data_IF_196916729629
#
_entry.id   IF_196916729629
#
_cell.length_a   1.000
_cell.length_b   1.000
_cell.length_c   1.000
_cell.angle_alpha   90.00
_cell.angle_beta   90.00
_cell.angle_gamma   90.00
#
_symmetry.space_group_name_H-M   'P 1'
#
loop_
_entity.id
_entity.type
_entity.pdbx_description
1 polymer ?
#
# COMPACT_ATOMS: atom_id res chain seq x y z
N UNK A 1 -21.71 6.36 -9.40
CA UNK A 1 -21.42 7.83 -9.55
C UNK A 1 -20.30 8.21 -10.68
N UNK A 2 -20.49 8.57 -11.55
CA UNK A 2 -19.18 9.09 -12.46
C UNK A 2 -17.79 9.58 -11.95
N UNK A 3 -16.83 9.51 -12.37
CA UNK A 3 -15.42 9.84 -12.46
C UNK A 3 -15.64 11.48 -12.24
N UNK A 4 -16.46 12.39 -13.25
CA UNK A 4 -16.21 13.61 -13.60
C UNK A 4 -17.13 14.62 -12.49
N UNK A 5 -17.94 13.87 -11.70
CA UNK A 5 -19.01 14.00 -10.78
C UNK A 5 -18.00 14.11 -9.62
N UNK A 6 -17.17 12.51 -9.22
CA UNK A 6 -16.98 13.11 -7.89
C UNK A 6 -15.29 14.01 -8.03
N UNK A 7 -14.94 14.60 -9.48
CA UNK A 7 -13.63 15.19 -9.10
C UNK A 7 -14.52 16.86 -9.06
N UNK A 8 -15.80 16.85 -9.35
CA UNK A 8 -16.18 18.22 -9.28
C UNK A 8 -16.79 18.87 -7.84
N UNK A 9 -16.86 17.40 -6.75
CA UNK A 9 -17.61 17.69 -5.47
C UNK A 9 -15.85 17.74 -4.71
N UNK A 10 -14.98 16.84 -5.14
CA UNK A 10 -13.70 17.32 -4.76
C UNK A 10 -13.03 18.61 -4.88
N UNK A 11 -13.37 19.44 -5.70
CA UNK A 11 -13.02 20.64 -6.40
C UNK A 11 -13.75 21.41 -5.35
N UNK A 12 -14.68 21.55 -4.92
CA UNK A 12 -15.78 22.84 -4.21
C UNK A 12 -14.99 22.69 -2.75
N UNK A 13 -14.00 21.97 -2.06
CA UNK A 13 -13.40 22.18 -0.99
C UNK A 13 -14.26 21.25 0.39
N UNK A 14 -15.39 20.10 -0.25
CA UNK A 14 -15.85 19.50 0.20
C UNK A 14 -14.91 18.27 0.84
N UNK A 15 -14.70 17.36 2.25
CA UNK A 15 -14.25 16.80 2.67
C UNK A 15 -14.96 15.19 2.21
N UNK A 16 -13.88 14.15 1.73
CA UNK A 16 -15.24 13.17 1.01
C UNK A 16 -14.16 11.63 1.12
N UNK A 17 -15.15 10.87 1.09
CA UNK A 17 -14.78 9.45 1.15
C UNK A 17 -14.77 9.01 -0.20
N UNK A 18 -13.75 8.99 -1.20
CA UNK A 18 -13.65 8.18 -2.24
C UNK A 18 -13.87 6.48 -2.66
N UNK A 19 -15.43 5.73 -2.59
CA UNK A 19 -15.45 4.47 -2.21
C UNK A 19 -15.88 3.56 -3.77
N UNK A 20 -15.59 2.57 -3.33
CA UNK A 20 -16.16 1.88 -4.59
C UNK A 20 -15.80 0.22 -4.66
N UNK A 21 -16.22 -0.77 -5.57
CA UNK A 21 -15.17 -1.83 -5.89
C UNK A 21 -13.48 -1.77 -6.43
N UNK A 22 -12.60 -2.84 -6.14
CA UNK A 22 -11.68 -2.64 -7.30
C UNK A 22 -11.58 -2.55 -8.37
N UNK A 23 -11.07 -2.13 -9.11
CA UNK A 23 -11.35 -1.52 -10.85
C UNK A 23 -12.08 -0.47 -11.04
N UNK A 24 -12.41 0.48 -9.87
CA UNK A 24 -13.72 1.68 -10.04
C UNK A 24 -12.70 3.12 -10.81
N UNK A 25 -11.70 2.62 -10.59
CA UNK A 25 -10.69 3.81 -10.80
C UNK A 25 -10.79 4.67 -9.76
N UNK A 26 -10.43 4.53 -8.72
CA UNK A 26 -10.53 5.80 -7.56
C UNK A 26 -9.03 6.05 -7.45
N UNK A 27 -7.86 5.73 -7.73
CA UNK A 27 -6.79 6.41 -7.66
C UNK A 27 -6.08 6.83 -8.79
N UNK A 28 -7.00 6.72 -9.92
CA UNK A 28 -7.00 7.29 -11.05
C UNK A 28 -7.68 8.83 -10.72
N UNK A 29 -8.55 8.73 -10.10
CA UNK A 29 -9.53 9.77 -9.44
C UNK A 29 -8.73 10.73 -8.67
N UNK A 30 -7.97 10.27 -7.93
CA UNK A 30 -6.90 10.73 -6.27
C UNK A 30 -6.01 11.05 -7.13
N UNK A 31 -5.64 10.55 -8.06
CA UNK A 31 -4.17 11.22 -8.65
C UNK A 31 -4.18 12.94 -9.57
N UNK A 32 -5.35 12.63 -10.13
CA UNK A 32 -6.11 13.72 -11.42
C UNK A 32 -6.19 14.74 -10.17
N UNK A 33 -6.82 14.53 -8.97
CA UNK A 33 -7.45 15.61 -8.30
C UNK A 33 -5.87 16.29 -7.43
N UNK A 34 -4.94 14.91 -7.16
CA UNK A 34 -3.75 15.65 -6.49
C UNK A 34 -3.14 17.03 -7.54
N UNK A 35 -2.84 16.54 -8.98
CA UNK A 35 -2.23 17.24 -10.09
C UNK A 35 -2.91 18.55 -9.86
N UNK A 36 -4.19 18.43 -10.06
CA UNK A 36 -4.98 19.30 -9.82
C UNK A 36 -4.98 20.93 -8.58
N UNK A 37 -5.23 20.25 -7.74
CA UNK A 37 -4.76 20.71 -6.41
C UNK A 37 -3.75 21.58 -6.40
N UNK A 38 -2.10 20.73 -6.90
CA UNK A 38 -1.16 21.41 -6.97
C UNK A 38 -0.87 22.24 -7.69
N UNK A 39 -1.35 21.92 -9.28
CA UNK A 39 -1.58 23.06 -10.14
C UNK A 39 -2.27 24.43 -9.50
N UNK A 40 -2.89 24.20 -9.07
CA UNK A 40 -3.68 25.79 -8.29
C UNK A 40 -3.10 26.05 -7.36
N UNK A 41 -1.91 25.67 -7.00
CA UNK A 41 -0.77 26.21 -5.53
C UNK A 41 -1.13 25.66 -4.42
N UNK A 42 -2.20 25.14 -4.35
CA UNK A 42 -2.92 24.40 -2.82
C UNK A 42 -1.27 23.12 -2.32
N UNK A 43 -1.17 23.46 -0.93
CA UNK A 43 0.22 22.41 -0.34
C UNK A 43 -0.88 21.11 -0.18
N UNK A 44 -0.86 20.21 -0.92
CA UNK A 44 -1.26 19.02 -0.94
C UNK A 44 -0.38 17.69 -0.30
N UNK A 45 -0.65 16.94 1.14
CA UNK A 45 0.16 16.01 2.08
C UNK A 45 -0.76 14.85 1.40
N UNK A 46 0.15 13.89 0.50
CA UNK A 46 0.04 12.72 0.05
C UNK A 46 0.31 11.66 1.02
N UNK A 47 -1.08 10.47 1.48
CA UNK A 47 -0.80 10.04 2.64
C UNK A 47 -1.64 8.35 2.47
N UNK A 48 -1.26 7.66 2.89
CA UNK A 48 -1.85 6.39 3.30
C UNK A 48 -1.56 5.69 4.61
N UNK A 49 -2.80 4.40 4.61
CA UNK A 49 -2.48 3.75 6.08
C UNK A 49 -1.26 2.61 5.96
N UNK A 50 -0.34 2.20 4.94
CA UNK A 50 0.32 1.51 4.65
C UNK A 50 1.81 1.64 4.04
N UNK A 51 2.81 1.60 3.93
CA UNK A 51 3.90 2.14 3.48
C UNK A 51 3.99 1.87 1.93
N UNK A 52 3.38 0.86 1.70
CA UNK A 52 2.94 -0.01 0.14
C UNK A 52 2.15 0.96 -0.30
N UNK A 53 0.90 1.47 -0.02
CA UNK A 53 0.09 2.38 -0.34
C UNK A 53 0.18 3.53 -0.69
N UNK A 54 1.23 4.00 0.42
CA UNK A 54 1.79 5.38 0.19
C UNK A 54 2.50 5.16 -0.79
N UNK A 55 3.60 4.60 -1.01
CA UNK A 55 4.69 4.68 -2.16
C UNK A 55 4.00 5.16 -3.43
N UNK A 56 3.07 4.21 -3.63
CA UNK A 56 2.67 4.04 -5.18
C UNK A 56 1.87 5.33 -5.26
N UNK A 57 1.58 6.60 -4.24
CA UNK A 57 0.69 7.97 -4.12
C UNK A 57 1.81 8.45 -4.25
N UNK A 58 3.13 8.76 -4.21
CA UNK A 58 3.97 9.39 -4.20
C UNK A 58 4.58 10.37 -2.81
N UNK A 59 3.62 9.18 -1.51
CA UNK A 59 3.21 10.11 -0.51
C UNK A 59 4.38 9.64 1.07
N UNK A 60 3.69 9.31 2.44
CA UNK A 60 4.10 8.93 3.12
C UNK A 60 2.79 8.16 4.03
N UNK A 61 3.25 7.26 5.05
CA UNK A 61 1.91 7.11 6.02
C UNK A 61 1.39 8.16 6.79
N UNK A 62 -0.21 8.15 7.18
CA UNK A 62 -0.71 8.68 7.73
C UNK A 62 -0.01 9.02 9.69
N UNK A 63 0.64 7.64 10.12
CA UNK A 63 1.42 8.09 11.00
C UNK A 63 2.57 8.44 11.18
N UNK A 64 3.45 8.67 10.24
CA UNK A 64 4.64 9.37 10.11
C UNK A 64 4.75 11.00 10.22
N UNK A 65 3.26 11.31 8.99
CA UNK A 65 2.75 12.22 8.73
C UNK A 65 2.24 13.27 9.73
N UNK A 66 1.63 12.22 10.56
CA UNK A 66 1.03 13.28 11.91
C UNK A 66 2.01 12.69 13.03
N UNK A 67 2.88 11.91 13.46
CA UNK A 67 3.84 11.83 14.02
C UNK A 67 3.49 11.03 15.20
N UNK A 68 2.36 10.32 15.46
CA UNK A 68 1.56 9.22 16.08
C UNK A 68 2.26 7.59 16.25
N UNK A 69 3.41 7.53 15.03
CA UNK A 69 4.21 6.50 15.26
C UNK A 69 2.69 4.80 14.88
N UNK A 70 3.56 4.08 15.60
CA UNK A 70 2.54 2.76 16.20
C UNK A 70 1.97 3.09 17.86
N UNK A 71 1.54 4.79 18.10
CA UNK A 71 1.32 4.45 19.80
C UNK A 71 -0.34 3.92 19.25
N UNK A 72 -0.89 3.91 20.36
CA UNK A 72 -2.45 4.00 19.96
C UNK A 72 -3.30 4.51 21.17
N UNK A 73 -2.65 5.50 21.49
CA UNK A 73 -3.22 6.79 22.25
C UNK A 73 -1.99 8.22 22.33
N UNK A 74 -2.33 8.85 22.15
CA UNK A 74 -1.29 10.31 22.33
C UNK A 74 -0.56 10.39 23.50
N UNK A 75 0.78 10.37 23.80
CA UNK A 75 1.38 10.46 25.11
C UNK A 75 1.03 12.03 25.89
N UNK A 76 1.36 12.13 26.70
CA UNK A 76 1.15 14.07 27.33
C UNK A 76 1.83 14.63 26.76
N UNK A 77 3.44 14.52 26.50
CA UNK A 77 4.29 15.11 25.91
C UNK A 77 4.75 14.72 24.53
N UNK A 78 3.10 14.08 24.21
CA UNK A 78 3.48 14.34 22.53
C UNK A 78 3.89 15.75 22.08
N UNK A 79 3.17 16.16 22.19
CA UNK A 79 3.33 17.52 21.64
C UNK A 79 4.82 18.27 21.67
N UNK A 80 5.39 18.24 22.81
CA UNK A 80 6.53 18.91 23.26
C UNK A 80 7.65 18.33 22.12
N UNK A 81 7.18 17.08 21.83
CA UNK A 81 8.37 15.87 20.74
C UNK A 81 7.65 16.03 19.61
N UNK A 82 7.00 16.70 19.33
CA UNK A 82 6.51 17.16 17.78
C UNK A 82 7.56 18.21 17.04
N UNK A 83 8.02 17.37 15.85
CA UNK A 83 9.39 18.76 15.49
C UNK A 83 8.47 19.64 14.42
N UNK A 84 9.69 20.73 14.86
CA UNK A 84 8.85 21.73 14.41
C UNK A 84 8.53 21.96 13.13
N UNK A 85 9.39 20.55 11.77
CA UNK A 85 8.95 20.73 10.43
C UNK A 85 8.33 19.87 10.37
N UNK A 86 7.04 18.80 10.93
CA UNK A 86 6.30 18.28 10.89
C UNK A 86 5.18 19.28 11.31
N UNK A 87 5.34 19.96 12.26
CA UNK A 87 3.93 20.95 13.07
C UNK A 87 3.87 22.18 11.27
N UNK A 88 5.05 22.96 10.92
CA UNK A 88 5.32 23.55 9.79
C UNK A 88 4.36 22.98 8.04
N UNK A 89 4.86 21.61 8.23
CA UNK A 89 3.92 20.47 7.18
C UNK A 89 2.51 20.68 7.47
N UNK A 90 2.05 20.36 8.51
CA UNK A 90 0.51 20.29 9.28
C UNK A 90 0.28 21.26 8.88
N UNK A 91 0.40 22.51 9.59
CA UNK A 91 0.33 24.08 9.28
C UNK A 91 0.38 24.62 8.16
N UNK A 92 1.15 24.54 6.98
CA UNK A 92 0.49 24.68 6.15
C UNK A 92 -0.08 23.90 4.68
N UNK A 93 -0.31 22.62 5.07
CA UNK A 93 -1.49 21.67 4.38
C UNK A 93 -2.74 22.00 4.26
N UNK A 94 -3.42 22.18 2.84
CA UNK A 94 -4.25 22.85 2.45
C UNK A 94 -5.44 21.34 2.21
N UNK A 95 -5.21 20.36 1.75
CA UNK A 95 -5.58 19.38 1.61
C UNK A 95 -4.84 18.10 1.99
N UNK A 96 -5.57 17.07 3.29
CA UNK A 96 -5.12 15.85 4.04
C UNK A 96 -5.76 14.78 2.39
N UNK A 97 -4.84 14.21 2.00
CA UNK A 97 -5.44 12.52 1.36
C UNK A 97 -5.36 11.34 2.26
N UNK A 98 -5.81 10.36 2.57
CA UNK A 98 -5.93 9.81 3.12
C UNK A 98 -6.20 8.10 2.09
N UNK A 99 -5.12 7.64 1.87
CA UNK A 99 -5.40 6.17 0.86
C UNK A 99 -5.68 5.02 1.62
N UNK A 100 -6.34 3.89 1.74
CA UNK A 100 -6.70 2.97 2.10
C UNK A 100 -7.35 2.85 3.41
N UNK A 101 -7.96 4.01 3.57
CA UNK A 101 -8.64 4.35 4.91
C UNK A 101 -9.48 3.47 5.77
N UNK A 102 -10.12 2.43 4.97
CA UNK A 102 -10.67 1.02 5.21
C UNK A 102 -9.83 0.41 6.65
N UNK A 103 -8.18 0.74 6.45
CA UNK A 103 -7.33 -0.40 7.10
C UNK A 103 -6.84 0.59 8.68
N UNK A 104 -7.62 2.43 8.74
CA UNK A 104 -6.77 2.61 10.01
C UNK A 104 -8.24 2.79 11.00
N UNK A 105 -7.70 2.70 11.81
CA UNK A 105 -8.57 2.20 13.37
C UNK A 105 -8.96 3.52 13.89
N UNK A 106 -10.52 3.13 14.06
CA UNK A 106 -11.17 4.42 14.72
C UNK A 106 -10.25 5.90 15.41
N UNK A 107 -9.67 4.97 16.49
CA UNK A 107 -9.09 5.61 17.16
C UNK A 107 -7.98 6.90 17.05
N UNK A 108 -7.07 6.15 15.70
CA UNK A 108 -6.35 6.61 15.33
C UNK A 108 -7.05 8.17 14.10
N UNK A 109 -7.48 7.58 13.87
CA UNK A 109 -8.32 8.98 13.13
C UNK A 109 -8.78 9.85 13.79
N UNK A 110 -8.89 9.20 15.45
CA UNK A 110 -9.38 10.60 16.26
C UNK A 110 -8.17 11.38 16.83
N UNK A 111 -7.35 10.18 16.64
CA UNK A 111 -5.83 11.37 17.39
C UNK A 111 -5.06 12.22 16.36
N UNK A 112 -4.63 11.70 14.83
CA UNK A 112 -5.10 12.58 13.53
C UNK A 112 -5.56 13.76 13.82
N UNK A 113 -6.66 13.87 14.12
CA UNK A 113 -7.80 15.45 13.86
C UNK A 113 -7.12 15.80 15.30
N UNK A 114 -7.26 15.50 16.44
CA UNK A 114 -6.71 16.10 17.50
C UNK A 114 -5.36 16.77 17.32
N UNK A 115 -4.45 16.07 16.78
CA UNK A 115 -3.03 16.07 16.44
C UNK A 115 -3.17 17.49 15.43
N UNK A 116 -3.91 17.74 13.75
CA UNK A 116 -4.67 18.78 13.46
C UNK A 116 -5.11 19.99 14.27
N UNK A 117 -5.88 19.39 14.85
CA UNK A 117 -6.79 20.83 15.39
C UNK A 117 -5.74 21.74 16.22
N UNK A 118 -4.51 20.74 17.18
CA UNK A 118 -4.01 21.36 18.06
C UNK A 118 -2.72 22.24 17.48
N UNK A 119 -2.18 21.58 16.10
CA UNK A 119 -0.97 22.46 15.63
C UNK A 119 -1.42 23.84 14.47
N UNK A 120 -3.22 23.23 13.92
CA UNK A 120 -3.36 24.84 13.32
C UNK A 120 -3.87 25.59 14.34
N UNK A 121 -4.17 25.18 15.93
CA UNK A 121 -4.93 26.74 16.53
C UNK A 121 -6.53 26.31 15.60
N UNK A 122 -6.82 25.36 15.83
CA UNK A 122 -8.25 25.51 15.33
C UNK A 122 -9.12 24.64 16.19
N UNK A 123 -9.25 24.31 17.49
CA UNK A 123 -9.77 23.31 18.43
C UNK A 123 -11.43 23.04 18.07
N UNK A 124 -12.30 23.90 17.54
CA UNK A 124 -13.37 23.50 17.05
C UNK A 124 -13.73 23.38 15.70
N UNK A 125 -12.83 22.94 14.40
CA UNK A 125 -12.94 22.48 13.33
C UNK A 125 -11.86 21.19 12.96
N UNK A 126 -13.14 20.26 12.45
CA UNK A 126 -12.07 18.93 12.27
C UNK A 126 -10.92 18.90 11.71
N UNK A 127 -10.03 18.38 11.46
CA UNK A 127 -8.78 18.48 10.97
C UNK A 127 -8.43 20.17 11.41
N UNK A 128 -8.63 20.46 11.95
CA UNK A 128 -8.02 21.73 12.07
C UNK A 128 -8.41 22.79 10.73
N UNK A 129 -9.44 22.60 9.73
CA UNK A 129 -9.63 23.09 9.09
C UNK A 129 -9.40 22.46 7.74
N UNK A 130 -8.07 21.23 7.75
CA UNK A 130 -7.77 20.70 6.12
C UNK A 130 -9.29 20.18 5.48
N UNK A 131 -8.94 20.62 4.02
CA UNK A 131 -9.79 19.53 3.39
C UNK A 131 -9.10 17.93 3.40
N UNK A 132 -10.27 16.96 4.19
CA UNK A 132 -9.79 15.49 3.92
C UNK A 132 -10.29 14.58 3.14
N UNK A 133 -9.37 13.92 2.21
CA UNK A 133 -10.03 13.64 0.97
C UNK A 133 -9.49 11.75 1.19
N UNK A 134 -10.10 11.04 1.33
CA UNK A 134 -10.28 9.97 1.91
C UNK A 134 -10.67 9.02 0.71
N UNK A 135 -9.47 7.77 0.59
CA UNK A 135 -10.34 6.79 -0.35
C UNK A 135 -9.87 5.44 0.48
N UNK A 136 -10.54 4.89 -0.74
CA UNK A 136 -10.90 3.14 0.12
C UNK A 136 -11.77 1.83 0.11
N UNK A 137 -11.86 1.13 0.28
CA UNK A 137 -12.88 0.17 0.32
C UNK A 137 -12.91 -0.80 1.42
N UNK A 138 -14.09 -0.49 2.74
CA UNK A 138 -14.17 -1.23 3.57
C UNK A 138 -14.85 -2.65 3.47
N UNK A 139 -15.12 -2.99 2.34
CA UNK A 139 -15.14 -4.50 2.11
C UNK A 139 -14.04 -5.52 1.83
N UNK A 140 -12.62 -4.98 1.43
CA UNK A 140 -11.76 -5.60 1.38
C UNK A 140 -11.07 -5.60 2.73
N UNK A 141 -9.83 -5.10 3.07
CA UNK A 141 -9.08 -5.13 4.70
C UNK A 141 -9.70 -4.39 5.45
N UNK A 142 -9.97 -5.21 6.90
CA UNK A 142 -10.35 -4.07 7.97
C UNK A 142 -9.05 -3.80 8.91
N UNK A 143 -9.05 -2.90 9.64
CA UNK A 143 -7.86 -2.36 10.67
C UNK A 143 -7.72 -3.92 11.59
N UNK A 144 -6.40 -4.52 11.63
CA UNK A 144 -5.59 -4.90 12.02
C UNK A 144 -5.54 -4.93 13.50
N UNK A 145 -6.42 -5.89 14.55
CA UNK A 145 -6.15 -5.52 16.14
C UNK A 145 -5.26 -6.89 16.28
N UNK A 146 -4.40 -5.89 17.35
CA UNK A 146 -3.06 -6.76 18.12
C UNK A 146 -3.43 -7.75 19.27
N UNK A 147 -2.64 -8.36 19.25
CA UNK A 147 -3.21 -9.24 20.61
C UNK A 147 -2.41 -8.50 21.57
N UNK A 148 -2.81 -7.60 22.43
CA UNK A 148 -2.81 -7.16 23.88
C UNK A 148 -2.20 -5.58 23.19
N UNK A 149 -2.72 -5.38 22.02
CA UNK A 149 -3.51 -4.02 21.80
C UNK A 149 -4.43 -3.09 22.19
N UNK A 150 -4.81 -2.22 21.42
CA UNK A 150 -5.73 -1.47 22.23
C UNK A 150 -7.24 -1.59 21.00
N UNK A 151 -8.05 -2.11 21.03
CA UNK A 151 -9.46 -2.69 20.12
C UNK A 151 -9.87 -1.37 19.76
N UNK A 152 -9.19 -1.59 18.14
CA UNK A 152 -10.37 -0.42 17.22
C UNK A 152 -11.42 -1.13 16.45
N UNK A 153 -11.98 0.41 16.14
CA UNK A 153 -13.31 -0.41 14.85
C UNK A 153 -12.49 0.25 13.36
N UNK A 154 -13.81 0.00 12.79
CA UNK A 154 -13.89 0.96 11.31
C UNK A 154 -14.19 2.36 11.52
N UNK A 155 -12.56 3.50 10.63
CA UNK A 155 -13.08 4.95 11.21
C UNK A 155 -14.24 5.58 10.93
N UNK A 156 -15.38 5.05 10.38
CA UNK A 156 -16.86 5.17 10.87
C UNK A 156 -17.18 5.66 11.90
N UNK A 157 -16.79 4.84 13.30
CA UNK A 157 -17.13 5.12 13.97
C UNK A 157 -16.19 5.91 15.21
N UNK A 158 -15.14 6.43 14.85
CA UNK A 158 -14.41 7.97 15.18
C UNK A 158 -15.46 8.78 15.48
N UNK A 159 -14.96 9.71 16.48
CA UNK A 159 -15.59 11.28 16.90
C UNK A 159 -15.44 12.19 15.35
N UNK A 160 -14.17 11.80 14.65
CA UNK A 160 -13.65 12.82 13.45
C UNK A 160 -14.24 12.99 12.59
N UNK A 161 -14.50 10.94 12.26
CA UNK A 161 -15.61 10.62 11.37
C UNK A 161 -16.92 11.66 11.01
N UNK A 162 -17.42 11.62 12.28
CA UNK A 162 -19.23 11.87 12.48
C UNK A 162 -18.97 13.80 12.83
N UNK A 163 -17.70 14.52 13.29
CA UNK A 163 -17.91 15.79 13.08
C UNK A 163 -17.34 16.09 11.53
N UNK A 164 -16.85 15.81 10.72
CA UNK A 164 -16.18 15.65 9.61
C UNK A 164 -16.97 15.57 8.82
N UNK A 165 -18.07 14.75 9.02
CA UNK A 165 -19.41 14.52 8.02
C UNK A 165 -18.91 14.48 6.36
N UNK A 166 -17.91 13.69 5.85
CA UNK A 166 -17.88 13.37 4.32
C UNK A 166 -18.71 12.86 3.64
N UNK A 167 -18.56 13.77 2.38
CA UNK A 167 -19.47 13.58 1.07
C UNK A 167 -18.94 12.21 0.52
N UNK A 168 -19.96 11.04 0.74
CA UNK A 168 -19.74 10.01 0.55
C UNK A 168 -19.66 9.69 -1.32
N UNK A 169 -18.22 9.71 -1.80
CA UNK A 169 -18.66 9.20 -3.24
C UNK A 169 -18.58 7.84 -3.96
N UNK A 170 -19.37 7.29 -4.28
CA UNK A 170 -19.03 5.69 -4.69
C UNK A 170 -19.34 5.47 -6.03
N UNK A 171 -18.24 5.35 -6.74
CA UNK A 171 -17.86 4.65 -7.96
C UNK A 171 -18.32 3.46 -8.24
N UNK A 172 -19.14 3.88 -9.26
CA UNK A 172 -20.23 2.22 -9.43
C UNK A 172 -19.58 1.60 -10.41
N UNK A 173 -19.04 2.79 -12.01
CA UNK A 173 -18.43 1.94 -13.09
C UNK A 173 -17.27 1.41 -12.99
N UNK A 174 -16.83 0.34 -13.19
CA UNK A 174 -15.54 -0.72 -13.19
C UNK A 174 -14.92 -0.67 -14.54
N UNK A 175 -13.81 -0.12 -14.56
CA UNK A 175 -12.99 0.00 -16.09
C UNK A 175 -12.22 -1.17 -16.00
N UNK A 176 -11.86 -2.17 -15.45
CA UNK A 176 -11.24 -3.28 -15.32
C UNK A 176 -11.87 -4.47 -16.28
N UNK A 177 -13.13 -4.36 -16.77
CA UNK A 177 -14.04 -4.94 -17.38
C UNK A 177 -13.57 -5.71 -18.60
N UNK A 178 -12.99 -6.06 -19.29
CA UNK A 178 -13.99 -7.13 -20.21
C UNK A 178 -15.00 -7.83 -20.41
N UNK A 179 -15.86 -7.54 -21.19
CA UNK A 179 -17.04 -7.91 -20.99
C UNK A 179 -17.55 -9.62 -20.85
N UNK A 180 -18.18 -10.45 -20.31
CA UNK A 180 -18.05 -11.52 -20.46
C UNK A 180 -16.91 -12.35 -18.67
N UNK A 181 -16.54 -11.66 -18.05
CA UNK A 181 -15.31 -12.26 -17.30
C UNK A 181 -16.12 -12.39 -15.92
N UNK A 182 -16.82 -13.94 -15.94
CA UNK A 182 -17.15 -15.08 -14.98
C UNK A 182 -16.53 -14.61 -13.50
N UNK A 183 -15.27 -14.33 -13.68
CA UNK A 183 -14.18 -13.97 -12.11
C UNK A 183 -14.74 -12.93 -11.74
N UNK A 184 -15.17 -11.54 -12.10
CA UNK A 184 -15.94 -10.37 -11.98
C UNK A 184 -17.26 -10.74 -11.12
N UNK A 185 -17.86 -11.19 -11.80
CA UNK A 185 -19.06 -11.95 -11.31
C UNK A 185 -19.18 -12.29 -9.95
N UNK A 186 -18.00 -13.17 -10.02
CA UNK A 186 -18.01 -14.05 -8.62
C UNK A 186 -17.77 -12.78 -8.07
N UNK A 187 -16.57 -12.19 -7.96
CA UNK A 187 -15.80 -11.41 -6.83
C UNK A 187 -17.25 -10.17 -6.82
N UNK A 188 -17.65 -9.55 -7.22
CA UNK A 188 -19.04 -8.79 -7.26
C UNK A 188 -20.21 -9.60 -6.41
N UNK A 189 -20.57 -10.50 -6.74
CA UNK A 189 -21.62 -11.66 -5.97
C UNK A 189 -20.90 -11.35 -4.22
N UNK A 190 -19.42 -12.11 -4.33
CA UNK A 190 -18.75 -11.72 -2.78
C UNK A 190 -18.71 -10.99 -1.97
N UNK A 191 -18.53 -9.71 -2.69
CA UNK A 191 -18.54 -8.01 -1.73
C UNK A 191 -20.23 -8.11 -1.61
N UNK A 192 -21.30 -8.39 -2.34
CA UNK A 192 -22.29 -8.07 -2.06
C UNK A 192 -22.91 -9.31 -0.89
N UNK A 193 -22.48 -10.52 -0.74
CA UNK A 193 -23.18 -11.32 -0.14
C UNK A 193 -24.16 -12.01 -1.17
N UNK A 194 -23.83 -11.91 -2.07
CA UNK A 194 -24.95 -12.63 -3.00
C UNK A 194 -24.30 -13.91 -3.76
N UNK A 195 -23.98 -14.51 -3.04
CA UNK A 195 -23.01 -15.83 -3.80
C UNK A 195 -24.16 -17.03 -4.10
N UNK A 196 -24.11 -17.26 -5.31
CA UNK A 196 -24.77 -18.48 -5.79
C UNK A 196 -23.92 -19.79 -5.88
N UNK A 197 -25.03 -20.64 -6.43
CA UNK A 197 -24.31 -22.49 -6.41
C UNK A 197 -23.32 -21.95 -7.74
N UNK A 198 -24.00 -21.38 -8.94
CA UNK A 198 -22.79 -20.86 -9.79
C UNK A 198 -21.43 -20.47 -9.94
N UNK A 199 -21.72 -19.42 -8.76
CA UNK A 199 -20.29 -19.04 -8.73
C UNK A 199 -19.08 -19.88 -8.04
N UNK A 200 -19.81 -20.61 -6.59
CA UNK A 200 -18.84 -21.63 -5.91
C UNK A 200 -18.77 -22.49 -7.22
N UNK A 201 -19.76 -23.06 -8.20
CA UNK A 201 -18.77 -24.35 -8.59
C UNK A 201 -17.79 -23.77 -10.11
N UNK A 202 -17.90 -22.45 -10.30
CA UNK A 202 -16.92 -21.46 -11.63
C UNK A 202 -15.68 -22.04 -10.12
N UNK A 203 -15.11 -21.34 -8.91
CA UNK A 203 -14.51 -21.51 -7.96
C UNK A 203 -14.01 -23.08 -7.59
N UNK A 204 -14.74 -23.80 -7.54
CA UNK A 204 -14.34 -25.28 -7.45
C UNK A 204 -13.71 -26.10 -8.76
N UNK A 205 -14.10 -25.76 -9.83
CA UNK A 205 -13.39 -25.83 -11.24
C UNK A 205 -12.34 -25.33 -10.84
N UNK A 206 -11.89 -24.46 -10.64
CA UNK A 206 -10.44 -23.83 -10.58
C UNK A 206 -9.46 -24.49 -9.68
N UNK A 207 -10.12 -25.33 -8.43
CA UNK A 207 -9.08 -25.99 -7.40
C UNK A 207 -8.01 -27.25 -7.99
N UNK A 208 -8.25 -28.00 -8.53
CA UNK A 208 -7.48 -29.18 -9.12
C UNK A 208 -7.08 -28.38 -10.68
N UNK A 209 -7.15 -27.40 -11.37
CA UNK A 209 -6.19 -26.55 -11.91
C UNK A 209 -4.62 -26.47 -12.21
N UNK A 210 -3.99 -27.15 -11.91
CA UNK A 210 -2.35 -26.59 -12.25
C UNK A 210 -2.04 -25.59 -13.55
N UNK A 211 -1.78 -24.52 -13.13
CA UNK A 211 -1.09 -23.70 -14.31
C UNK A 211 0.09 -24.12 -14.98
N UNK A 212 -0.07 -24.21 -16.34
CA UNK A 212 1.58 -24.67 -16.81
C UNK A 212 2.60 -24.89 -16.21
N UNK A 213 3.20 -25.81 -16.36
CA UNK A 213 4.35 -26.30 -15.64
C UNK A 213 5.68 -25.02 -15.58
N UNK A 214 5.51 -24.03 -16.53
CA UNK A 214 6.45 -23.33 -16.65
C UNK A 214 6.23 -21.79 -16.35
N UNK A 215 5.04 -21.92 -15.98
CA UNK A 215 4.14 -20.25 -15.63
C UNK A 215 5.08 -20.23 -13.98
N UNK A 216 5.84 -19.04 -14.09
CA UNK A 216 6.46 -18.74 -12.99
C UNK A 216 5.17 -17.84 -12.03
N UNK A 217 4.44 -18.79 -11.53
CA UNK A 217 3.62 -18.28 -10.59
C UNK A 217 3.42 -17.48 -9.24
N UNK A 218 2.77 -16.50 -8.61
CA UNK A 218 3.18 -15.75 -7.66
C UNK A 218 1.65 -16.55 -6.69
N UNK A 219 2.01 -17.29 -5.38
CA UNK A 219 1.36 -17.47 -4.75
C UNK A 219 0.83 -16.47 -3.63
N UNK A 220 -0.54 -16.26 -3.22
CA UNK A 220 -0.88 -15.85 -2.29
C UNK A 220 -1.42 -16.39 -1.18
N UNK A 221 -0.64 -15.93 0.27
CA UNK A 221 -0.57 -16.83 1.30
C UNK A 221 -1.09 -15.95 2.69
N UNK A 222 -1.76 -16.47 3.66
CA UNK A 222 -2.40 -15.63 4.60
C UNK A 222 -0.78 -15.03 5.78
N UNK A 223 -0.26 -15.65 5.99
CA UNK A 223 1.25 -15.53 7.01
C UNK A 223 2.08 -15.61 6.48
N UNK A 224 3.26 -14.41 6.85
CA UNK A 224 4.41 -14.29 6.18
C UNK A 224 5.15 -15.36 6.40
N UNK A 225 5.04 -16.29 7.12
CA UNK A 225 5.97 -17.98 7.84
C UNK A 225 5.88 -18.90 6.89
N UNK A 226 4.87 -18.90 6.11
CA UNK A 226 4.08 -19.80 4.94
C UNK A 226 5.22 -19.33 3.69
N UNK A 227 4.83 -18.02 3.37
CA UNK A 227 5.73 -17.07 2.16
C UNK A 227 7.42 -17.26 2.44
N UNK A 228 7.88 -16.84 3.44
CA UNK A 228 9.28 -16.90 4.07
C UNK A 228 9.68 -18.56 3.45
N UNK A 229 9.19 -19.09 3.90
CA UNK A 229 9.26 -20.76 3.69
C UNK A 229 9.39 -21.46 2.24
N UNK A 230 8.46 -20.61 1.18
CA UNK A 230 8.17 -21.42 0.28
C UNK A 230 9.25 -20.43 -0.81
N UNK A 231 9.57 -19.12 -0.72
CA UNK A 231 10.65 -18.43 -1.40
C UNK A 231 11.50 -19.00 -1.03
N UNK A 232 12.14 -19.19 -0.11
CA UNK A 232 13.55 -20.18 0.48
C UNK A 232 14.00 -21.35 0.21
N UNK A 233 12.62 -22.39 0.18
CA UNK A 233 12.34 -23.88 -0.14
C UNK A 233 12.84 -23.84 -2.56
N UNK A 234 11.99 -22.47 -2.93
CA UNK A 234 12.09 -22.74 -4.12
C UNK A 234 13.68 -21.93 -4.51
N UNK A 235 14.11 -21.34 -3.42
CA UNK A 235 15.53 -21.02 -4.20
C UNK A 235 16.20 -21.87 -4.12
N UNK A 236 16.28 -22.03 -3.09
CA UNK A 236 17.46 -23.73 -2.96
C UNK A 236 17.14 -24.52 -4.06
N UNK A 237 16.03 -24.80 -4.59
CA UNK A 237 15.86 -25.80 -5.71
C UNK A 237 16.88 -25.73 -7.02
N UNK A 238 17.05 -24.37 -6.83
CA UNK A 238 17.41 -23.83 -8.11
C UNK A 238 19.07 -23.96 -8.57
N UNK A 239 19.77 -24.15 -9.56
CA UNK A 239 21.34 -24.81 -9.78
C UNK A 239 21.77 -23.13 -9.65
N UNK A 240 23.37 -23.58 -9.18
CA UNK A 240 24.46 -22.13 -9.45
C UNK A 240 24.29 -21.67 -8.04
N UNK A 241 25.52 -20.67 -7.75
CA UNK A 241 25.88 -20.03 -6.87
C UNK A 241 24.97 -18.85 -6.38
N UNK A 242 24.86 -18.43 -4.90
CA UNK A 242 23.91 -17.88 -4.13
C UNK A 242 24.73 -16.08 -4.19
N UNK A 243 24.04 -15.27 -5.30
CA UNK A 243 24.23 -14.03 -4.36
C UNK A 243 23.66 -12.87 -3.28
N UNK A 244 24.36 -12.52 -2.51
CA UNK A 244 24.25 -12.13 -1.31
C UNK A 244 24.12 -10.50 -1.42
N UNK A 245 22.82 -10.02 -1.51
CA UNK A 245 22.65 -8.45 -1.01
C UNK A 245 22.16 -8.01 0.55
N UNK A 246 23.30 -7.55 1.34
CA UNK A 246 23.16 -7.27 2.54
C UNK A 246 22.31 -5.63 2.43
N UNK A 247 21.49 -5.11 3.00
CA UNK A 247 20.84 -3.85 3.03
C UNK A 247 21.77 -2.97 4.02
N UNK A 248 22.10 -1.32 3.36
CA UNK A 248 22.73 -0.39 4.12
C UNK A 248 21.71 0.64 4.65
N UNK A 249 21.93 1.41 5.84
CA UNK A 249 21.17 1.94 6.53
C UNK A 249 21.71 3.39 7.16
N UNK A 250 21.13 4.19 7.16
CA UNK A 250 21.27 5.15 8.05
C UNK A 250 20.57 5.43 9.35
N UNK A 251 20.93 7.02 10.35
CA UNK A 251 20.25 7.11 11.06
C UNK A 251 20.18 6.39 12.11
N UNK A 252 18.86 6.68 13.35
CA UNK A 252 18.88 5.77 14.25
C UNK A 252 18.05 4.65 14.74
N UNK A 253 18.63 3.90 15.49
CA UNK A 253 17.76 2.32 15.19
C UNK A 253 16.29 1.96 15.42
N UNK A 254 15.66 3.02 16.30
CA UNK A 254 14.61 2.62 16.56
C UNK A 254 13.74 3.23 14.93
N UNK A 255 14.43 4.57 14.41
CA UNK A 255 13.99 5.17 13.02
C UNK A 255 14.11 3.72 11.67
N UNK A 256 14.85 3.36 12.15
CA UNK A 256 15.07 2.37 11.13
C UNK A 256 14.13 0.91 10.99
N UNK A 257 13.98 0.75 12.30
CA UNK A 257 13.26 -0.41 12.73
C UNK A 257 11.73 0.07 12.00
N UNK A 258 11.22 1.47 12.43
CA UNK A 258 10.00 1.87 11.86
C UNK A 258 10.08 1.77 10.47
N UNK A 259 11.17 2.14 9.83
CA UNK A 259 11.10 2.37 8.36
C UNK A 259 11.39 1.17 7.67
N UNK A 260 11.78 0.40 8.20
CA UNK A 260 12.50 -1.35 7.77
C UNK A 260 10.47 -2.42 8.10
N UNK A 261 9.80 -1.66 8.95
CA UNK A 261 8.52 -2.43 8.73
C UNK A 261 7.28 -1.97 7.89
N UNK A 262 7.40 -0.74 7.09
CA UNK A 262 7.15 -0.19 5.81
C UNK A 262 7.64 -0.19 4.63
N UNK A 263 8.31 -1.26 4.30
CA UNK A 263 9.18 -2.15 2.79
C UNK A 263 8.95 -2.96 2.85
N UNK A 264 9.23 -3.39 1.57
CA UNK A 264 9.08 -4.77 1.49
C UNK A 264 10.28 -5.33 0.78
N UNK A 265 11.53 -4.63 1.01
CA UNK A 265 12.50 -5.12 0.66
C UNK A 265 13.18 -5.46 2.29
N UNK A 266 13.51 -6.78 1.71
CA UNK A 266 14.20 -7.77 3.29
C UNK A 266 15.52 -7.45 3.74
N UNK A 267 15.57 -7.05 4.52
CA UNK A 267 17.65 -6.77 5.11
C UNK A 267 18.64 -7.83 4.63
N UNK A 268 18.37 -8.85 4.04
CA UNK A 268 19.42 -10.12 3.65
C UNK A 268 18.25 -10.22 1.90
N UNK A 269 18.60 -9.89 0.89
CA UNK A 269 18.08 -10.67 0.04
C UNK A 269 19.63 -11.19 -0.92
N UNK A 270 18.71 -12.93 -1.23
CA UNK A 270 19.65 -13.84 -1.94
C UNK A 270 19.04 -14.18 -3.14
N UNK A 271 20.00 -13.84 -4.44
CA UNK A 271 19.40 -14.54 -5.51
C UNK A 271 20.14 -15.51 -6.00
N UNK A 272 19.62 -16.39 -7.39
CA UNK A 272 19.97 -17.50 -8.13
C UNK A 272 19.84 -16.65 -9.77
N UNK A 273 20.45 -17.44 -10.32
CA UNK A 273 20.15 -17.45 -12.01
C UNK A 273 18.51 -18.08 -12.24
N UNK A 274 17.63 -17.71 -12.58
CA UNK A 274 16.40 -18.36 -12.59
C UNK A 274 15.36 -17.67 -11.49
N UNK A 275 16.07 -16.51 -10.36
CA UNK A 275 15.23 -16.78 -9.19
C UNK A 275 14.15 -15.79 -9.72
N UNK A 276 12.75 -16.23 -9.18
CA UNK A 276 11.81 -15.49 -9.28
C UNK A 276 11.42 -14.20 -8.30
N UNK A 277 11.25 -13.13 -9.37
CA UNK A 277 11.34 -11.72 -8.47
C UNK A 277 10.34 -10.69 -8.72
N UNK A 278 10.51 -10.05 -7.49
CA UNK A 278 8.82 -8.85 -8.27
C UNK A 278 9.96 -7.59 -7.40
N UNK A 279 9.28 -6.96 -8.86
CA UNK A 279 9.81 -5.55 -8.46
C UNK A 279 8.85 -4.40 -7.45
N UNK A 280 9.55 -4.03 -6.38
CA UNK A 280 8.99 -3.22 -5.21
C UNK A 280 8.89 -1.65 -4.94
N UNK A 281 9.16 -1.41 -6.32
CA UNK A 281 9.05 0.27 -6.60
C UNK A 281 8.85 0.44 -7.81
N UNK A 282 8.61 1.64 -8.30
CA UNK A 282 8.26 1.99 -9.88
C UNK A 282 9.46 2.55 -10.64
N UNK A 283 9.63 2.24 -11.44
CA UNK A 283 10.86 2.79 -12.51
C UNK A 283 10.80 3.80 -12.91
N UNK A 284 11.35 4.95 -13.49
CA UNK A 284 11.09 6.32 -13.24
C UNK A 284 11.11 6.17 -15.23
N UNK A 285 11.82 5.07 -15.70
CA UNK A 285 12.11 4.95 -17.38
C UNK A 285 10.77 3.98 -17.50
N UNK A 286 9.82 3.80 -16.97
CA UNK A 286 8.48 3.27 -16.64
C UNK A 286 8.83 1.31 -17.54
N UNK A 287 9.73 0.79 -17.44
CA UNK A 287 10.07 -0.22 -17.82
C UNK A 287 9.79 -1.21 -17.20
N UNK A 288 9.63 -0.88 -15.92
CA UNK A 288 9.21 -1.95 -14.84
C UNK A 288 7.82 -1.06 -13.81
N UNK A 289 6.90 -1.60 -13.41
CA UNK A 289 5.85 -0.80 -12.34
C UNK A 289 6.35 -2.04 -11.17
N UNK A 290 5.87 -1.13 -9.70
CA UNK A 290 5.65 -2.17 -8.76
C UNK A 290 4.91 -3.18 -8.49
N UNK A 291 5.19 -4.62 -8.21
CA UNK A 291 4.23 -6.06 -8.63
C UNK A 291 4.70 -6.59 -9.95
N UNK A 292 5.58 -5.92 -10.49
CA UNK A 292 5.88 -6.67 -12.33
C UNK A 292 6.60 -7.48 -11.74
N UNK A 293 6.49 -8.89 -12.00
CA UNK A 293 7.36 -10.04 -12.09
C UNK A 293 8.47 -10.00 -13.28
N UNK A 294 9.30 -10.84 -13.12
CA UNK A 294 10.52 -11.08 -13.86
C UNK A 294 11.44 -12.37 -13.17
N UNK A 295 12.54 -13.18 -13.98
CA UNK A 295 13.59 -13.56 -13.61
C UNK A 295 14.65 -13.41 -13.58
N UNK A 296 15.50 -13.82 -12.91
CA UNK A 296 16.84 -13.44 -12.66
C UNK A 296 17.89 -14.05 -14.23
N UNK A 297 17.65 -13.31 -15.17
CA UNK A 297 18.58 -13.89 -16.45
C UNK A 297 20.00 -13.63 -15.96
N UNK A 298 20.43 -13.11 -15.26
CA UNK A 298 22.04 -12.71 -15.32
C UNK A 298 22.44 -11.90 -13.35
N UNK A 299 23.47 -11.86 -13.53
CA UNK A 299 24.39 -10.99 -12.86
C UNK A 299 25.41 -10.25 -13.70
N UNK A 300 25.18 -8.85 -13.54
CA UNK A 300 26.05 -7.51 -13.98
C UNK A 300 28.07 -7.91 -13.52
N UNK A 301 28.75 -8.53 -14.89
CA UNK A 301 29.73 -8.08 -14.67
C UNK A 301 30.31 -7.40 -13.14
N UNK A 302 31.24 -7.08 -12.66
CA UNK A 302 31.61 -6.38 -11.98
C UNK A 302 31.31 -5.52 -10.44
N UNK A 303 29.66 -5.91 -10.59
CA UNK A 303 28.88 -4.80 -9.85
C UNK A 303 27.76 -6.30 -8.72
N UNK A 304 27.75 -7.36 -9.57
CA UNK A 304 27.25 -8.43 -9.67
C UNK A 304 25.51 -8.46 -9.65
N UNK A 305 25.46 -6.66 -9.30
CA UNK A 305 23.62 -6.64 -9.55
C UNK A 305 22.65 -7.29 -10.41
N UNK A 306 21.79 -7.93 -10.64
CA UNK A 306 20.82 -8.65 -10.65
C UNK A 306 20.06 -7.92 -12.29
N UNK A 307 20.29 -8.58 -13.54
CA UNK A 307 20.10 -8.27 -14.56
C UNK A 307 18.82 -9.41 -14.77
N UNK A 308 17.24 -8.35 -14.53
CA UNK A 308 16.14 -9.19 -14.61
C UNK A 308 15.29 -9.19 -15.83
N UNK A 309 15.06 -9.81 -16.16
CA UNK A 309 13.92 -10.45 -17.41
C UNK A 309 12.47 -9.95 -17.20
N UNK A 310 11.64 -8.87 -16.99
CA UNK A 310 9.95 -8.82 -16.56
C UNK A 310 9.57 -9.50 -17.86
N UNK A 311 8.67 -9.50 -17.19
CA UNK A 311 7.23 -10.28 -18.16
C UNK A 311 6.74 -9.16 -19.25
N UNK A 312 7.18 -8.07 -19.17
CA UNK A 312 6.55 -6.96 -20.57
C UNK A 312 7.55 -7.32 -21.71
N UNK A 313 9.00 -8.14 -21.53
CA UNK A 313 9.42 -8.14 -22.06
C UNK A 313 11.03 -7.35 -21.57
N UNK A 314 10.79 -6.76 -21.01
CA UNK A 314 12.49 -5.43 -20.63
C UNK A 314 13.10 -6.16 -19.68
N UNK A 315 14.18 -6.37 -20.48
CA UNK A 315 14.88 -6.44 -19.64
C UNK A 315 16.42 -5.39 -18.95
N UNK A 316 16.29 -5.41 -17.71
CA UNK A 316 17.17 -4.37 -16.90
C UNK A 316 17.99 -4.70 -15.13
N UNK A 317 19.14 -4.25 -15.57
CA UNK A 317 19.86 -3.96 -14.46
C UNK A 317 19.44 -3.22 -13.48
N UNK A 318 19.08 -4.03 -12.23
CA UNK A 318 18.32 -3.67 -10.75
C UNK A 318 19.77 -3.25 -9.90
N UNK A 319 19.35 -1.77 -9.52
CA UNK A 319 20.08 -1.24 -8.86
C UNK A 319 20.00 -0.84 -7.68
N UNK A 320 20.51 -0.59 -6.73
CA UNK A 320 20.07 -0.17 -5.02
C UNK A 320 19.13 0.98 -5.60
N UNK A 321 18.47 0.87 -4.25
CA UNK A 321 17.60 2.55 -4.08
C UNK A 321 17.26 2.24 -2.88
N UNK A 322 16.66 3.33 -2.64
CA UNK A 322 17.01 4.12 -0.81
C UNK A 322 15.42 4.78 -0.71
N UNK A 323 15.40 3.90 0.50
CA UNK A 323 13.42 4.39 1.11
C UNK A 323 14.15 5.42 2.36
N UNK A 324 13.56 6.09 2.51
CA UNK A 324 13.94 7.38 3.96
C UNK A 324 12.36 7.52 3.91
N UNK A 325 12.87 7.47 5.58
CA UNK A 325 11.90 8.08 6.50
C UNK A 325 12.33 9.63 6.62
N UNK A 326 11.21 10.58 6.59
CA UNK A 326 11.50 11.86 6.54
C UNK A 326 10.76 12.17 7.90
N UNK A 327 11.31 13.26 8.53
CA UNK A 327 10.28 13.77 9.51
C UNK A 327 10.43 15.62 8.59
N UNK A 328 9.68 15.95 8.02
CA UNK A 328 9.62 16.74 6.86
C UNK A 328 10.91 16.70 5.93
N UNK A 329 11.90 17.82 5.64
CA UNK A 329 12.68 18.03 5.09
C UNK A 329 13.94 17.16 5.80
N UNK A 330 13.89 16.86 7.43
CA UNK A 330 14.98 16.19 7.56
C UNK A 330 15.20 14.74 7.59
N UNK A 331 15.98 13.75 7.27
CA UNK A 331 16.09 12.92 6.92
C UNK A 331 16.42 12.25 8.44
N UNK A 332 15.47 11.31 8.80
CA UNK A 332 16.15 10.48 10.16
C UNK A 332 16.84 9.36 10.15
N UNK A 333 16.23 8.85 9.15
CA UNK A 333 16.76 7.18 8.77
C UNK A 333 16.42 7.01 7.37
N UNK A 334 17.62 6.08 6.45
CA UNK A 334 17.20 5.40 5.41
C UNK A 334 17.75 4.08 5.13
N UNK A 335 17.47 3.11 4.58
CA UNK A 335 17.20 1.79 4.05
C UNK A 335 17.63 1.94 2.70
N UNK A 336 19.03 1.85 2.37
CA UNK A 336 19.25 1.35 0.68
C UNK A 336 19.42 -0.37 0.31
N UNK A 337 18.70 -0.70 -0.52
CA UNK A 337 18.72 -2.35 -0.87
C UNK A 337 17.98 -1.99 -2.08
N UNK A 338 18.49 -3.47 -3.08
CA UNK A 338 17.71 -3.52 -3.58
C UNK A 338 16.43 -3.44 -4.20
N UNK A 339 15.58 -2.68 -5.05
CA UNK A 339 14.13 -2.81 -5.30
C UNK A 339 13.54 -4.37 -5.61
N UNK A 340 14.04 -5.16 -5.14
CA UNK A 340 13.53 -5.98 -5.55
C UNK A 340 12.90 -7.49 -4.33
N UNK A 341 12.24 -8.16 -4.63
CA UNK A 341 12.02 -9.27 -3.66
C UNK A 341 11.93 -10.68 -4.19
N UNK A 342 11.88 -11.86 -3.46
CA UNK A 342 11.73 -12.96 -4.32
C UNK A 342 9.94 -13.58 -3.73
N UNK A 343 9.20 -13.89 -5.52
CA UNK A 343 8.08 -14.07 -6.02
C UNK A 343 7.34 -15.38 -5.97
N UNK A 344 7.73 -16.14 -5.54
CA UNK A 344 7.03 -17.67 -5.74
C UNK A 344 6.07 -17.24 -4.78
N UNK A 345 5.97 -16.69 -3.36
CA UNK A 345 5.05 -16.70 -2.54
C UNK A 345 4.87 -15.27 -1.89
N UNK A 346 3.58 -14.47 -1.45
CA UNK A 346 3.47 -13.15 -1.29
C UNK A 346 2.39 -13.23 -0.57
N UNK A 347 2.45 -12.26 0.54
CA UNK A 347 0.61 -12.48 1.44
C UNK A 347 -0.15 -11.79 1.20
N UNK A 348 -1.37 -11.79 1.36
CA UNK A 348 -2.33 -11.30 0.33
C UNK A 348 -2.38 -9.96 1.33
N UNK A 349 -2.53 -9.44 1.93
CA UNK A 349 -1.70 -8.02 2.80
C UNK A 349 -0.75 -7.26 1.92
N UNK A 350 0.11 -7.88 1.81
CA UNK A 350 1.12 -7.22 0.85
C UNK A 350 0.81 -7.20 -0.63
N UNK A 351 -0.02 -8.01 -1.26
CA UNK A 351 -0.50 -8.19 -2.62
C UNK A 351 -1.37 -6.85 -2.28
N UNK A 352 -1.80 -6.24 -1.75
CA UNK A 352 -3.26 -4.69 -1.58
C UNK A 352 -2.43 -3.62 -2.70
N UNK A 353 -3.78 -3.33 -3.29
CA UNK A 353 -3.09 -2.47 -4.23
C UNK A 353 -2.24 -2.70 -5.74
N UNK A 354 -2.09 -4.22 -5.77
CA UNK A 354 -1.04 -4.90 -6.52
C UNK A 354 -2.68 -5.11 -7.88
N UNK A 355 -1.57 -4.97 -9.55
CA UNK A 355 -2.32 -5.84 -10.04
C UNK A 355 -1.17 -7.54 -10.73
N UNK A 356 -1.69 -8.62 -10.24
CA UNK A 356 -1.13 -9.94 -10.72
C UNK A 356 -1.67 -9.88 -12.10
N UNK A 357 -0.91 -10.37 -13.02
CA UNK A 357 -1.18 -11.04 -14.32
C UNK A 357 -2.20 -12.57 -14.13
N UNK A 358 -1.26 -13.37 -12.77
CA UNK A 358 -1.74 -14.74 -12.75
C UNK A 358 -1.42 -14.78 -11.39
N UNK A 359 -2.34 -15.43 -10.57
CA UNK A 359 -1.86 -15.68 -9.15
C UNK A 359 -2.54 -17.28 -8.86
N UNK A 360 -1.88 -18.31 -7.90
CA UNK A 360 -2.30 -19.14 -6.87
C UNK A 360 -2.67 -18.42 -5.65
N UNK A 361 -3.86 -19.12 -5.25
CA UNK A 361 -4.19 -18.78 -3.87
C UNK A 361 -4.56 -19.86 -2.68
N UNK A 362 -3.63 -19.62 -1.71
CA UNK A 362 -3.71 -21.05 -0.52
C UNK A 362 -5.06 -20.58 0.31
N UNK A 363 -6.16 -20.88 0.18
CA UNK A 363 -7.23 -20.82 1.23
C UNK A 363 -7.42 -21.37 2.89
N UNK A 364 -6.80 -22.30 2.73
CA UNK A 364 -6.68 -23.33 3.46
C UNK A 364 -6.06 -22.96 5.20
N UNK A 365 -5.44 -21.67 5.01
CA UNK A 365 -5.34 -20.91 6.91
C UNK A 365 -6.19 -19.48 6.67
N UNK A 366 -7.03 -19.28 5.95
CA UNK A 366 -8.07 -18.36 5.81
C UNK A 366 -9.26 -18.38 6.75
N UNK A 367 -9.67 -17.28 7.34
CA UNK A 367 -10.26 -17.13 8.11
C UNK A 367 -10.52 -18.05 9.81
N UNK A 368 -9.32 -18.28 9.85
CA UNK A 368 -8.97 -19.19 11.06
C UNK A 368 -8.72 -18.34 12.31
#
# INVERSE_FOLDING_TARGET
MDQTLAQEILRSGQSALLTGPAGTGKTHVLGQFIRQCKADGKYVSVTATTGLAATHLGGSTIHAWAGIGIHDSLPNNFFDHLSKTRRDIIAKTDVLIIDEISMLHDYRLDMIDEVCRRVREMPNQPFGGLQVVMSGDFFQLPPINRNGGRQGSFVVQSQAWRELDPAILYLDQQYRQQEGDALLDILTAMRAGDLRRRHAEQLLARTEVEPPHESDLTELHTVNIDVDRINQARLAELPGDEVLYQRSSTGGQNYVDTLQRSILAPEVLVLKRSALVMAIKNDQARRFANGSIGLVADFEPGTDYPVVEFRNGHVVTMQPDTWELRDGTRKRASISQLPLRLAWAITVHKSQGMTLDSARIDLRKAFV
#
